data_IF_297079367869
#
_entry.id   IF_297079367869
#
_cell.length_a   1.000
_cell.length_b   1.000
_cell.length_c   1.000
_cell.angle_alpha   90.00
_cell.angle_beta   90.00
_cell.angle_gamma   90.00
#
_symmetry.space_group_name_H-M   'P 1'
#
loop_
_entity.id
_entity.type
_entity.pdbx_description
1 polymer ?
#
# COMPACT_ATOMS: atom_id res chain seq x y z
N UNK A 1 -10.66 10.64 47.10
CA UNK A 1 -9.81 9.83 46.06
C UNK A 1 -9.19 10.34 45.21
N UNK A 2 -7.72 10.34 45.31
CA UNK A 2 -7.05 10.97 43.94
C UNK A 2 -7.00 9.48 42.69
N UNK A 3 -8.08 10.54 41.40
CA UNK A 3 -7.52 8.77 40.50
C UNK A 3 -6.26 9.07 40.36
N UNK A 4 -5.97 7.56 39.83
CA UNK A 4 -4.84 7.30 39.36
C UNK A 4 -4.52 8.19 38.22
N UNK A 5 -3.01 8.90 37.87
CA UNK A 5 -2.91 8.92 36.68
C UNK A 5 -2.93 8.03 35.16
N UNK A 6 -3.61 8.43 34.82
CA UNK A 6 -3.54 7.19 33.18
C UNK A 6 -2.59 6.60 32.51
N UNK A 7 -1.49 7.78 33.02
CA UNK A 7 -0.52 6.91 32.27
C UNK A 7 0.18 5.52 33.12
N UNK A 8 -0.06 6.24 34.46
CA UNK A 8 0.43 5.03 35.85
C UNK A 8 -0.74 3.78 35.51
N UNK A 9 -1.73 3.88 34.67
CA UNK A 9 -2.89 2.63 34.57
C UNK A 9 -2.76 1.84 33.56
N UNK A 10 -1.46 2.41 32.53
CA UNK A 10 -1.00 1.46 31.13
C UNK A 10 -0.06 0.66 31.96
N UNK A 11 0.17 -0.63 30.80
CA UNK A 11 1.35 -1.35 31.20
C UNK A 11 2.34 -1.01 30.49
N UNK A 12 3.57 -1.31 31.64
CA UNK A 12 4.88 -0.64 31.73
C UNK A 12 5.22 -0.67 30.53
N UNK A 13 5.24 -1.35 29.32
CA UNK A 13 6.12 -1.03 28.00
C UNK A 13 5.38 -0.21 27.67
N UNK A 14 4.34 0.32 27.50
CA UNK A 14 3.31 1.34 26.87
C UNK A 14 3.94 3.02 27.32
N UNK A 15 3.80 2.59 28.87
CA UNK A 15 4.46 3.93 29.79
C UNK A 15 5.75 3.62 28.75
N UNK A 16 6.73 3.08 28.51
CA UNK A 16 7.88 3.07 28.17
C UNK A 16 7.99 3.56 26.70
N UNK A 17 7.31 3.17 25.63
CA UNK A 17 6.72 3.61 24.20
C UNK A 17 6.64 4.81 24.36
N UNK A 18 5.30 5.37 25.33
CA UNK A 18 4.80 6.83 25.29
C UNK A 18 5.98 7.94 25.29
N UNK A 19 7.06 7.12 26.47
CA UNK A 19 8.02 7.98 27.54
C UNK A 19 9.16 8.51 26.25
N UNK A 20 9.33 7.59 25.71
CA UNK A 20 10.60 6.96 24.23
C UNK A 20 10.19 8.43 23.31
N UNK A 21 9.09 9.02 23.58
CA UNK A 21 8.41 9.86 22.07
C UNK A 21 9.54 11.50 22.57
N UNK A 22 10.36 11.83 21.09
CA UNK A 22 10.47 12.65 21.52
C UNK A 22 9.55 14.37 21.53
N UNK A 23 10.12 15.46 22.30
CA UNK A 23 9.52 16.75 22.57
C UNK A 23 7.96 16.28 23.36
N UNK A 24 7.74 15.14 24.10
CA UNK A 24 6.98 15.12 25.33
C UNK A 24 7.43 14.57 26.53
N UNK A 25 6.98 15.91 27.48
CA UNK A 25 7.49 15.53 28.67
C UNK A 25 5.72 15.09 29.73
N UNK A 26 6.13 14.44 30.49
CA UNK A 26 5.43 13.08 31.26
C UNK A 26 4.12 14.20 31.72
N UNK A 27 3.99 15.05 32.23
CA UNK A 27 2.91 16.41 32.36
C UNK A 27 2.10 15.88 31.03
N UNK A 28 2.56 16.86 30.14
CA UNK A 28 2.00 16.93 28.62
C UNK A 28 1.05 15.56 28.25
N UNK A 29 1.93 14.17 28.18
CA UNK A 29 1.57 13.25 28.28
C UNK A 29 0.50 12.70 28.89
N UNK A 30 0.87 12.87 29.62
CA UNK A 30 -1.03 12.76 31.14
C UNK A 30 -2.06 13.63 30.65
N UNK A 31 -1.60 14.74 30.20
CA UNK A 31 -2.94 15.71 29.55
C UNK A 31 -3.66 15.07 28.75
N UNK A 32 -2.90 14.36 27.67
CA UNK A 32 -3.08 13.95 26.21
C UNK A 32 -3.72 13.37 26.59
N UNK A 33 -3.74 12.18 27.61
CA UNK A 33 -3.86 10.79 27.82
C UNK A 33 -5.58 11.23 28.15
N UNK A 34 -5.57 12.06 29.20
CA UNK A 34 -6.55 12.17 30.01
C UNK A 34 -8.09 13.06 29.19
N UNK A 35 -7.61 14.05 28.12
CA UNK A 35 -7.90 14.13 27.07
C UNK A 35 -8.35 13.37 26.26
N UNK A 36 -8.05 12.27 25.63
CA UNK A 36 -8.12 11.52 24.95
C UNK A 36 -9.42 10.19 25.75
N UNK A 37 -9.00 10.22 26.93
CA UNK A 37 -9.82 8.68 27.84
C UNK A 37 -11.11 9.74 27.80
N UNK A 38 -11.65 11.64 28.22
CA UNK A 38 -12.56 11.86 27.95
C UNK A 38 -13.28 11.76 26.46
N UNK A 39 -12.38 11.71 25.25
CA UNK A 39 -12.96 12.08 24.13
C UNK A 39 -13.53 10.54 23.53
N UNK A 40 -12.72 9.71 24.32
CA UNK A 40 -13.20 8.42 23.77
C UNK A 40 -14.27 7.75 24.10
N UNK A 41 -14.36 7.72 25.70
CA UNK A 41 -15.48 7.06 26.64
C UNK A 41 -14.95 5.91 26.50
N UNK A 42 -15.21 4.98 27.24
CA UNK A 42 -14.78 3.86 27.45
C UNK A 42 -14.42 2.66 26.41
N UNK A 43 -14.08 2.81 25.57
CA UNK A 43 -13.41 2.37 24.00
C UNK A 43 -13.17 3.50 22.97
N UNK A 44 -11.67 2.80 22.37
CA UNK A 44 -11.77 3.72 21.06
C UNK A 44 -12.53 3.20 20.12
N UNK A 45 -13.07 4.19 19.53
CA UNK A 45 -13.57 4.09 18.11
C UNK A 45 -12.70 3.05 17.24
N UNK A 46 -13.83 2.06 16.45
CA UNK A 46 -13.45 1.82 14.92
C UNK A 46 -13.41 2.58 13.97
N UNK A 47 -12.52 2.19 12.72
CA UNK A 47 -12.65 3.06 11.95
C UNK A 47 -14.50 2.99 11.29
N UNK A 48 -14.47 4.04 10.72
CA UNK A 48 -16.33 4.34 10.25
C UNK A 48 -15.81 2.98 8.93
N UNK A 49 -14.89 3.76 8.37
CA UNK A 49 -14.88 2.53 7.09
C UNK A 49 -14.14 0.97 7.26
N UNK A 50 -15.33 0.05 7.06
CA UNK A 50 -14.74 -1.21 6.82
C UNK A 50 -14.06 -1.16 5.26
N UNK A 51 -12.95 -1.25 4.91
CA UNK A 51 -11.95 -1.32 4.19
C UNK A 51 -12.31 -2.85 3.53
N UNK A 52 -13.39 -3.60 3.51
CA UNK A 52 -13.56 -4.81 3.31
C UNK A 52 -12.05 -5.49 2.06
N UNK A 53 -11.38 -6.39 2.23
CA UNK A 53 -10.82 -6.80 1.20
C UNK A 53 -10.85 -8.06 0.90
N UNK A 54 -12.55 -7.63 -0.40
CA UNK A 54 -12.43 -8.62 -1.23
C UNK A 54 -11.66 -8.85 -1.92
N UNK A 55 -11.47 -10.52 -2.87
CA UNK A 55 -10.34 -10.70 -3.57
C UNK A 55 -9.55 -9.68 -4.87
N UNK A 56 -9.23 -9.50 -4.49
CA UNK A 56 -8.58 -8.28 -5.92
C UNK A 56 -7.69 -9.04 -6.67
N UNK A 57 -7.69 -8.91 -7.83
CA UNK A 57 -6.40 -8.97 -8.99
C UNK A 57 -5.88 -7.88 -9.86
N UNK A 58 -5.10 -7.69 -10.20
CA UNK A 58 -4.49 -6.52 -11.04
C UNK A 58 -4.27 -7.60 -12.34
N UNK A 59 -5.02 -6.24 -13.33
CA UNK A 59 -4.81 -6.39 -14.69
C UNK A 59 -4.05 -5.27 -15.68
N UNK A 60 -3.08 -5.89 -16.27
CA UNK A 60 -2.30 -4.89 -16.83
C UNK A 60 -3.61 -4.17 -18.06
N UNK A 61 -3.30 -3.00 -18.03
CA UNK A 61 -3.92 -1.71 -19.08
C UNK A 61 -3.09 -1.60 -19.74
N UNK A 62 -3.19 -1.11 -21.04
CA UNK A 62 -3.07 -0.54 -22.97
C UNK A 62 -2.46 0.91 -22.25
N UNK A 63 -2.62 1.48 -21.09
CA UNK A 63 -1.72 2.35 -20.80
C UNK A 63 -0.43 1.89 -20.00
N UNK A 64 -0.09 0.85 -19.71
CA UNK A 64 1.40 0.33 -19.39
C UNK A 64 1.03 0.48 -17.56
N UNK A 65 -0.01 0.25 -17.16
CA UNK A 65 -0.22 0.53 -15.61
C UNK A 65 -0.97 -0.80 -15.34
N UNK A 66 -0.56 -0.89 -13.46
CA UNK A 66 -1.90 -2.46 -13.72
C UNK A 66 -2.97 -1.50 -12.96
N UNK A 67 -4.05 -2.01 -13.41
CA UNK A 67 -5.22 -1.84 -12.39
C UNK A 67 -6.44 -3.03 -11.94
N UNK A 68 -6.72 -2.16 -10.69
CA UNK A 68 -7.19 -3.40 -9.69
C UNK A 68 -8.54 -3.73 -9.73
N UNK A 69 -8.70 -4.72 -9.49
CA UNK A 69 -10.28 -5.59 -9.93
C UNK A 69 -10.86 -5.77 -8.35
N UNK A 70 -12.10 -5.84 -8.09
CA UNK A 70 -12.53 -6.12 -6.87
C UNK A 70 -13.86 -7.35 -7.70
N UNK A 71 -13.88 -8.68 -7.57
CA UNK A 71 -15.11 -9.30 -8.46
C UNK A 71 -14.68 -9.11 -9.76
N UNK A 72 -16.42 -8.74 -10.11
CA UNK A 72 -16.20 -8.22 -11.38
C UNK A 72 -16.02 -6.91 -11.68
N UNK A 73 -15.65 -6.15 -11.06
CA UNK A 73 -15.62 -4.67 -10.78
C UNK A 73 -14.37 -4.18 -10.62
N UNK A 74 -14.06 -2.82 -11.52
CA UNK A 74 -12.64 -1.72 -11.29
C UNK A 74 -12.54 -1.05 -10.13
N UNK A 75 -11.58 -1.16 -9.42
CA UNK A 75 -11.48 -0.19 -8.26
C UNK A 75 -10.13 0.83 -8.80
N UNK A 76 -10.10 0.79 -9.77
CA UNK A 76 -8.75 1.89 -10.82
C UNK A 76 -9.67 3.42 -10.36
N UNK A 77 -9.11 4.98 -9.72
CA UNK A 77 -10.08 5.93 -9.64
C UNK A 77 -10.78 5.96 -10.55
N UNK A 78 -11.60 6.29 -11.00
CA UNK A 78 -12.36 7.19 -12.02
C UNK A 78 -13.26 8.14 -11.92
N UNK A 79 -13.72 8.37 -10.24
CA UNK A 79 -14.86 9.29 -10.24
C UNK A 79 -14.54 9.56 -8.86
N UNK A 80 -14.89 11.06 -8.30
CA UNK A 80 -15.46 11.84 -7.31
C UNK A 80 -17.63 11.69 -7.35
N UNK A 81 -17.72 11.03 -6.83
CA UNK A 81 -19.45 11.53 -6.15
C UNK A 81 -19.26 12.44 -5.11
N UNK A 82 -19.71 13.70 -4.45
CA UNK A 82 -20.25 14.30 -3.26
C UNK A 82 -21.80 13.62 -2.98
N UNK A 83 -21.20 12.22 -1.61
CA UNK A 83 -22.46 12.28 -0.38
C UNK A 83 -23.64 11.43 -1.58
N UNK A 84 -24.15 10.56 -0.27
CA UNK A 84 -24.69 9.38 -0.59
C UNK A 84 -26.31 9.37 -1.67
N UNK A 85 -25.81 8.67 -2.35
CA UNK A 85 -26.91 7.64 -3.31
C UNK A 85 -26.77 6.30 -2.45
N UNK A 86 -27.72 5.50 -2.19
CA UNK A 86 -27.97 4.19 -2.02
C UNK A 86 -26.83 3.39 -2.90
N UNK A 87 -26.50 2.40 -2.99
CA UNK A 87 -25.56 1.76 -4.01
C UNK A 87 -26.40 1.12 -5.26
N UNK A 88 -26.64 2.76 -6.46
CA UNK A 88 -27.54 2.17 -6.89
C UNK A 88 -26.45 3.08 -8.22
N UNK A 89 -25.11 3.08 -8.49
CA UNK A 89 -25.03 3.92 -9.41
C UNK A 89 -24.11 2.55 -10.26
N UNK A 90 -24.71 2.45 -11.50
CA UNK A 90 -24.53 1.33 -12.19
C UNK A 90 -22.85 0.68 -12.32
N UNK A 91 -22.53 -0.13 -12.33
CA UNK A 91 -21.74 -1.62 -12.18
C UNK A 91 -21.55 -1.28 -13.68
N UNK A 92 -20.69 -1.28 -14.71
CA UNK A 92 -20.65 -1.14 -16.01
C UNK A 92 -19.94 -2.35 -15.92
N UNK A 93 -20.58 -3.51 -16.96
CA UNK A 93 -19.58 -5.11 -17.12
C UNK A 93 -18.51 -4.48 -18.55
N UNK A 94 -17.49 -5.27 -17.74
CA UNK A 94 -16.60 -5.42 -18.64
C UNK A 94 -16.56 -5.61 -20.08
N UNK A 95 -16.42 -4.59 -20.88
CA UNK A 95 -15.97 -5.19 -22.41
C UNK A 95 -14.28 -4.78 -22.71
N UNK A 96 -13.95 -4.56 -21.90
CA UNK A 96 -12.57 -4.78 -21.62
C UNK A 96 -11.76 -3.54 -22.05
N UNK A 97 -12.78 -2.52 -21.61
CA UNK A 97 -12.20 -0.77 -21.02
C UNK A 97 -13.06 -0.42 -20.12
N UNK A 98 -11.54 0.46 -19.59
CA UNK A 98 -12.26 1.37 -18.34
C UNK A 98 -11.78 2.58 -18.68
N UNK A 99 -12.74 3.61 -18.39
CA UNK A 99 -12.99 5.10 -18.40
C UNK A 99 -12.26 5.89 -17.58
N UNK A 100 -11.01 6.58 -17.90
CA UNK A 100 -10.68 6.84 -16.93
C UNK A 100 -10.49 8.86 -17.00
N UNK A 101 -10.47 9.02 -15.73
CA UNK A 101 -10.71 10.59 -15.75
C UNK A 101 -9.80 11.47 -14.67
N UNK A 102 -8.81 12.36 -14.77
CA UNK A 102 -7.87 12.84 -14.03
C UNK A 102 -8.19 13.81 -13.05
N UNK A 103 -7.73 13.58 -11.66
CA UNK A 103 -7.07 14.43 -10.45
C UNK A 103 -6.65 16.01 -10.27
N UNK A 104 -6.35 16.12 -11.32
CA UNK A 104 -5.43 17.48 -11.19
C UNK A 104 -5.69 18.71 -12.07
N UNK A 105 -6.70 18.47 -12.85
CA UNK A 105 -7.16 19.46 -13.65
C UNK A 105 -8.27 20.59 -13.72
N UNK A 106 -8.19 21.29 -13.89
CA UNK A 106 -8.95 22.84 -13.81
C UNK A 106 -10.38 21.99 -14.78
N UNK A 107 -11.97 22.50 -14.15
CA UNK A 107 -12.66 21.73 -14.77
C UNK A 107 -12.96 21.88 -16.29
N UNK A 108 -12.09 22.96 -16.94
CA UNK A 108 -11.97 23.36 -18.43
C UNK A 108 -11.17 22.23 -18.69
N UNK A 109 -11.45 20.73 -19.54
CA UNK A 109 -10.99 20.21 -20.33
C UNK A 109 -9.92 19.17 -20.29
N UNK A 110 -9.66 18.09 -20.06
CA UNK A 110 -8.97 17.15 -20.40
C UNK A 110 -9.64 15.86 -20.64
N UNK A 111 -9.36 15.07 -21.69
CA UNK A 111 -9.81 13.97 -22.28
C UNK A 111 -9.96 12.33 -21.04
N UNK A 112 -10.87 12.55 -20.88
CA UNK A 112 -11.36 11.01 -20.58
C UNK A 112 -10.75 9.81 -21.47
N UNK A 113 -9.60 9.05 -21.19
CA UNK A 113 -9.13 8.15 -22.14
C UNK A 113 -9.74 6.39 -21.50
N UNK A 114 -10.00 5.78 -22.42
CA UNK A 114 -10.54 4.51 -22.72
C UNK A 114 -9.33 3.32 -22.75
N UNK A 115 -9.55 2.58 -21.27
CA UNK A 115 -8.24 1.87 -20.91
C UNK A 115 -8.01 0.49 -21.21
N UNK A 116 -7.49 0.03 -22.41
CA UNK A 116 -8.15 -1.08 -23.19
C UNK A 116 -7.16 -2.34 -21.84
N UNK A 117 -7.77 -3.19 -21.12
CA UNK A 117 -7.72 -4.34 -20.65
C UNK A 117 -6.53 -5.44 -21.67
N UNK A 118 -5.29 -5.77 -21.32
CA UNK A 118 -4.75 -6.67 -21.99
C UNK A 118 -5.55 -8.21 -20.74
N UNK A 119 -5.18 -9.57 -21.33
CA UNK A 119 -5.48 -10.71 -20.63
C UNK A 119 -4.48 -10.93 -19.64
N UNK A 120 -3.34 -10.02 -19.27
CA UNK A 120 -2.53 -10.18 -18.85
C UNK A 120 -2.61 -9.81 -17.29
N UNK A 121 -2.61 -11.08 -16.13
CA UNK A 121 -3.58 -10.51 -14.41
C UNK A 121 -2.22 -11.21 -13.79
N UNK A 122 -2.32 -10.29 -12.75
CA UNK A 122 -1.24 -10.74 -11.64
C UNK A 122 -1.93 -10.96 -9.91
N UNK A 123 -1.31 -11.14 -9.08
CA UNK A 123 -1.82 -10.85 -7.63
C UNK A 123 -1.04 -9.29 -7.37
N UNK A 124 -2.11 -8.63 -6.61
CA UNK A 124 -1.83 -7.35 -6.57
C UNK A 124 -0.36 -6.96 -5.57
N UNK A 125 -0.21 -8.47 -4.56
CA UNK A 125 1.06 -7.81 -3.79
C UNK A 125 2.22 -7.93 -4.96
N UNK A 126 2.20 -8.60 -5.77
CA UNK A 126 3.24 -8.69 -7.08
C UNK A 126 3.45 -6.99 -7.80
N UNK A 127 2.83 -6.36 -8.17
CA UNK A 127 2.67 -5.29 -8.60
C UNK A 127 3.64 -4.24 -7.99
N UNK A 128 4.78 -3.85 -8.13
CA UNK A 128 5.71 -2.40 -8.07
C UNK A 128 4.76 -1.39 -7.76
N UNK A 129 4.99 -0.56 -6.62
CA UNK A 129 4.21 0.42 -7.06
C UNK A 129 3.97 1.78 -7.49
N UNK A 130 5.25 1.73 -8.15
CA UNK A 130 5.33 2.53 -9.46
C UNK A 130 4.95 2.31 -10.77
N UNK A 131 3.64 1.02 -11.06
CA UNK A 131 3.41 0.60 -12.22
C UNK A 131 1.82 0.46 -11.70
N UNK A 132 1.52 0.72 -10.14
CA UNK A 132 0.19 0.89 -9.85
C UNK A 132 -0.82 2.43 -10.75
N UNK A 133 -1.96 1.77 -11.12
CA UNK A 133 -2.54 2.67 -11.37
C UNK A 133 -3.37 2.91 -9.98
N UNK A 134 -3.37 4.13 -9.69
CA UNK A 134 -4.08 5.04 -8.65
C UNK A 134 -5.16 4.48 -8.27
N UNK A 135 -5.65 4.35 -6.76
CA UNK A 135 -6.43 3.63 -6.02
C UNK A 135 -6.87 4.99 -4.96
N UNK A 136 -8.37 5.27 -5.03
CA UNK A 136 -8.33 5.95 -3.35
C UNK A 136 -8.57 5.40 -2.64
N UNK A 137 -8.02 5.27 -1.30
CA UNK A 137 -7.63 4.87 -0.64
C UNK A 137 -9.45 4.08 0.42
N UNK A 138 -10.72 5.05 0.10
CA UNK A 138 -11.54 4.89 0.13
C UNK A 138 -12.60 3.53 -0.79
N UNK A 139 -12.04 3.48 -1.91
CA UNK A 139 -12.74 2.54 -3.17
C UNK A 139 -11.86 1.38 -3.07
N UNK A 140 -10.70 1.81 -2.26
CA UNK A 140 -9.84 0.56 -2.18
C UNK A 140 -8.60 0.34 -1.56
N UNK A 141 -7.78 -0.82 -1.51
CA UNK A 141 -6.26 -0.64 -1.41
C UNK A 141 -5.37 -1.54 -2.04
N UNK A 142 -4.79 -1.21 -2.53
CA UNK A 142 -3.91 -2.46 -2.91
C UNK A 142 -3.28 -3.24 -1.84
N UNK A 143 -2.72 -4.60 -2.04
CA UNK A 143 -1.80 -5.28 -1.70
C UNK A 143 -0.80 -5.06 -1.26
N UNK A 144 -0.22 -4.97 0.26
CA UNK A 144 1.25 -4.34 0.72
C UNK A 144 2.17 -5.80 -0.77
N UNK A 145 2.79 -4.50 -1.28
CA UNK A 145 4.18 -4.87 -2.16
C UNK A 145 4.88 -5.91 -1.64
N UNK A 146 5.24 -7.07 -1.78
CA UNK A 146 5.73 -8.32 -1.46
C UNK A 146 7.28 -8.02 -2.30
N UNK A 147 7.95 -7.55 -2.49
CA UNK A 147 9.57 -6.90 -3.06
C UNK A 147 10.31 -8.52 -3.47
N UNK A 148 10.16 -9.05 -4.18
CA UNK A 148 11.48 -10.02 -4.94
C UNK A 148 12.85 -9.70 -4.00
N UNK A 149 12.80 -7.91 -4.18
CA UNK A 149 14.08 -7.52 -4.27
C UNK A 149 14.95 -7.51 -2.52
N UNK A 150 15.83 -8.68 -2.31
CA UNK A 150 16.35 -8.71 -0.89
C UNK A 150 17.05 -7.75 -0.04
N UNK A 151 17.22 -6.46 -1.28
CA UNK A 151 18.02 -5.22 -0.07
C UNK A 151 16.55 -4.30 0.52
N UNK A 152 15.17 -4.76 0.10
CA UNK A 152 13.97 -3.52 0.79
C UNK A 152 13.88 -4.79 1.94
N UNK A 153 14.79 -4.20 2.87
CA UNK A 153 14.55 -4.53 4.26
C UNK A 153 12.68 -4.66 4.87
N UNK A 154 12.17 -3.14 4.19
CA UNK A 154 10.64 -2.82 4.97
C UNK A 154 9.91 -3.90 4.18
N UNK A 155 10.31 -3.85 3.18
CA UNK A 155 8.91 -4.93 2.66
C UNK A 155 9.32 -6.51 2.76
N UNK A 156 10.34 -6.92 3.04
CA UNK A 156 10.61 -8.35 3.72
C UNK A 156 10.11 -8.29 5.59
N UNK A 157 9.86 -7.36 5.88
CA UNK A 157 9.86 -6.97 7.51
C UNK A 157 8.39 -7.40 7.00
N UNK A 158 7.78 -6.81 6.22
CA UNK A 158 5.86 -6.45 6.51
C UNK A 158 5.73 -7.66 5.75
N UNK A 159 6.22 -8.36 4.95
CA UNK A 159 5.92 -10.05 4.66
C UNK A 159 5.91 -10.72 5.34
N UNK A 160 7.01 -10.99 6.46
CA UNK A 160 7.09 -12.16 7.48
C UNK A 160 5.54 -11.77 8.55
N UNK A 161 5.74 -10.05 8.37
CA UNK A 161 4.48 -10.15 9.70
C UNK A 161 3.12 -10.17 8.89
N UNK A 162 2.76 -10.26 7.97
CA UNK A 162 1.59 -10.81 7.10
C UNK A 162 1.69 -12.49 7.13
N UNK A 163 2.99 -13.04 7.11
CA UNK A 163 2.57 -14.63 6.81
C UNK A 163 2.65 -15.16 8.07
N UNK A 164 3.14 -13.98 9.52
CA UNK A 164 2.72 -14.75 10.82
C UNK A 164 1.42 -14.31 11.22
N UNK A 165 0.24 -13.50 10.84
CA UNK A 165 -1.14 -13.01 11.13
C UNK A 165 -1.65 -12.71 10.42
N UNK A 166 -1.31 -12.60 9.05
CA UNK A 166 -2.26 -12.26 7.84
C UNK A 166 -2.08 -10.88 7.30
N UNK A 167 -2.68 -10.62 6.23
CA UNK A 167 -2.82 -9.43 5.67
C UNK A 167 -3.47 -8.11 5.90
N UNK A 168 -4.16 -8.40 7.08
CA UNK A 168 -5.09 -7.20 7.61
C UNK A 168 -4.28 -6.75 8.96
N UNK A 169 -4.99 -5.34 8.81
CA UNK A 169 -4.80 -4.84 9.95
C UNK A 169 -4.63 -5.44 11.27
N UNK A 170 -3.17 -5.59 11.70
CA UNK A 170 -3.26 -6.77 12.90
C UNK A 170 -4.04 -5.98 14.53
N UNK A 171 -4.42 -5.02 14.46
CA UNK A 171 -4.94 -3.98 15.46
C UNK A 171 -6.92 -4.03 15.28
N UNK A 172 -7.28 -3.24 14.00
CA UNK A 172 -8.50 -3.05 13.66
C UNK A 172 -9.14 -4.86 13.21
N UNK A 173 -8.43 -5.39 12.14
CA UNK A 173 -8.77 -6.66 11.45
C UNK A 173 -9.43 -6.31 10.06
N UNK A 174 -9.88 -4.77 10.23
CA UNK A 174 -10.83 -4.34 8.74
C UNK A 174 -10.41 -3.73 7.53
N UNK A 175 -9.08 -3.35 7.41
CA UNK A 175 -8.56 -2.76 6.38
C UNK A 175 -7.08 -3.55 6.04
N UNK A 176 -6.30 -3.45 4.94
CA UNK A 176 -5.21 -4.16 4.59
C UNK A 176 -4.11 -3.53 5.40
N UNK A 177 -3.24 -4.01 6.02
CA UNK A 177 -1.89 -3.83 6.78
C UNK A 177 -1.04 -3.20 5.92
N UNK A 178 -0.56 -2.00 5.81
CA UNK A 178 0.21 -1.09 4.81
C UNK A 178 1.38 -0.92 5.51
N UNK A 179 1.27 -0.85 6.79
CA UNK A 179 2.69 0.05 7.76
C UNK A 179 3.20 -1.13 8.75
N UNK A 180 4.59 -1.25 8.82
CA UNK A 180 4.99 -1.48 9.95
C UNK A 180 5.20 -0.58 11.22
N UNK A 181 4.48 -0.95 12.50
CA UNK A 181 4.45 -0.43 13.58
C UNK A 181 4.92 -1.01 14.32
N UNK A 182 5.77 -0.32 15.58
CA UNK A 182 6.91 -0.74 16.55
C UNK A 182 6.70 0.04 17.84
N UNK A 183 7.00 -0.48 18.33
CA UNK A 183 7.51 -0.02 20.01
C UNK A 183 8.47 0.86 20.10
N UNK A 184 8.40 2.34 20.35
CA UNK A 184 9.69 2.92 20.24
C UNK A 184 10.52 2.65 21.18
N UNK A 185 10.17 2.06 22.59
CA UNK A 185 11.22 1.97 23.86
C UNK A 185 11.93 0.46 23.24
N UNK A 186 11.55 -0.35 22.78
CA UNK A 186 12.72 -1.87 22.48
C UNK A 186 12.32 -1.58 20.93
N UNK A 187 11.88 -0.54 20.01
CA UNK A 187 12.31 -0.71 18.63
C UNK A 187 11.61 -1.97 18.22
N UNK A 188 11.04 -3.29 19.05
CA UNK A 188 10.64 -4.30 18.12
C UNK A 188 8.96 -4.06 17.39
N UNK A 189 9.11 -4.42 16.27
CA UNK A 189 7.49 -4.63 15.04
C UNK A 189 6.71 -4.92 15.88
N UNK A 190 5.33 -4.38 16.45
CA UNK A 190 4.43 -5.57 17.08
C UNK A 190 3.71 -5.93 16.06
N UNK A 191 3.44 -4.72 14.65
CA UNK A 191 2.59 -5.51 13.97
C UNK A 191 2.60 -5.29 12.44
N UNK A 192 1.40 -5.33 11.31
CA UNK A 192 1.43 -4.42 10.16
C UNK A 192 0.05 -3.64 9.93
N UNK A 193 -0.43 -2.51 10.29
CA UNK A 193 -2.05 -1.66 10.75
C UNK A 193 -2.14 -0.75 9.12
N UNK A 194 -3.03 -0.16 9.13
CA UNK A 194 -3.95 0.43 7.87
C UNK A 194 -3.35 1.49 8.31
N UNK A 195 -3.20 2.31 7.36
CA UNK A 195 -3.09 4.11 7.07
C UNK A 195 -3.80 4.27 8.42
N UNK A 196 -4.93 4.45 8.80
CA UNK A 196 -5.72 4.69 10.04
C UNK A 196 -5.48 4.16 11.27
N UNK A 197 -4.64 2.92 11.40
CA UNK A 197 -4.41 2.36 13.06
C UNK A 197 -3.27 2.87 12.70
N UNK A 198 -2.32 3.05 11.89
CA UNK A 198 -0.40 3.50 12.02
C UNK A 198 -0.77 4.68 12.78
N UNK A 199 -1.29 6.00 12.19
CA UNK A 199 -1.47 7.00 12.88
C UNK A 199 -2.14 7.51 14.16
N UNK A 200 -3.13 6.10 14.70
CA UNK A 200 -4.02 6.58 15.81
C UNK A 200 -3.46 5.53 16.77
N UNK A 201 -3.34 4.21 16.57
CA UNK A 201 -2.89 3.38 17.62
C UNK A 201 -2.40 3.41 18.99
N UNK A 202 -1.35 4.29 19.25
CA UNK A 202 -0.24 4.42 19.69
C UNK A 202 -1.42 5.62 20.80
N UNK A 203 -2.04 6.24 20.39
CA UNK A 203 -3.30 7.26 21.32
C UNK A 203 -4.37 6.92 22.02
N UNK A 204 -4.22 5.36 22.03
CA UNK A 204 -5.05 4.76 23.04
C UNK A 204 -5.07 5.13 24.53
N UNK A 205 -5.78 5.76 25.36
CA UNK A 205 -5.59 5.95 26.54
C UNK A 205 -5.82 4.71 27.35
N UNK A 206 -6.62 3.81 27.21
CA UNK A 206 -7.09 2.50 27.99
C UNK A 206 -5.77 1.64 27.65
N UNK A 207 -6.10 0.65 29.47
CA UNK A 207 -5.19 0.04 29.84
C UNK A 207 -5.49 -1.38 28.71
N UNK A 208 -6.70 -1.65 28.98
CA UNK A 208 -7.52 -2.70 28.36
C UNK A 208 -8.58 -2.65 27.80
N UNK A 209 -9.33 -3.69 27.23
CA UNK A 209 -10.88 -3.74 26.60
C UNK A 209 -11.12 -2.92 25.35
N UNK A 210 -10.05 -2.29 24.60
CA UNK A 210 -9.95 -1.54 23.71
C UNK A 210 -9.02 -2.33 22.38
N UNK A 211 -9.90 -2.80 21.11
CA UNK A 211 -8.74 -2.86 20.08
C UNK A 211 -7.58 -2.60 19.72
N UNK A 212 -7.63 -1.12 20.37
CA UNK A 212 -6.37 -0.32 20.36
C UNK A 212 -5.44 -1.16 21.50
N UNK A 213 -5.70 -1.27 22.35
CA UNK A 213 -5.29 -1.38 23.56
C UNK A 213 -4.89 -2.64 23.73
N UNK A 214 -5.63 -3.79 23.12
CA UNK A 214 -5.64 -5.51 22.80
C UNK A 214 -4.17 -5.35 21.91
N UNK A 215 -4.46 -4.43 20.73
CA UNK A 215 -3.13 -4.99 19.93
C UNK A 215 -2.09 -4.18 20.24
N UNK A 216 -2.08 -3.12 21.31
CA UNK A 216 -0.49 -2.60 21.93
C UNK A 216 -0.20 -3.58 22.97
N UNK A 217 -1.03 -4.65 23.93
CA UNK A 217 -0.39 -5.72 25.02
C UNK A 217 -0.60 -6.75 24.41
N UNK A 218 -1.07 -7.20 22.95
CA UNK A 218 -1.05 -8.42 22.62
C UNK A 218 -1.31 -8.75 20.90
N UNK A 219 0.05 -7.63 20.98
CA UNK A 219 0.14 -7.96 19.32
C UNK A 219 -0.10 -9.25 18.60
N UNK A 220 -0.60 -9.46 17.85
CA UNK A 220 -0.82 -10.74 16.71
C UNK A 220 0.31 -11.48 16.67
N UNK A 221 1.57 -10.46 16.18
CA UNK A 221 2.93 -11.06 15.28
C UNK A 221 3.98 -10.52 16.13
N UNK A 222 3.58 -10.71 17.62
CA UNK A 222 4.91 -9.69 18.38
C UNK A 222 5.89 -10.61 18.98
N UNK A 223 5.09 -11.81 18.86
CA UNK A 223 6.40 -13.06 18.83
C UNK A 223 7.66 -13.03 17.89
N UNK A 224 7.02 -12.05 17.13
CA UNK A 224 8.50 -12.24 15.81
C UNK A 224 9.71 -11.67 16.16
N UNK A 225 9.19 -10.99 17.41
CA UNK A 225 10.61 -9.72 17.76
C UNK A 225 11.44 -8.90 17.09
N UNK A 226 11.16 -8.90 15.95
CA UNK A 226 12.48 -8.43 14.58
C UNK A 226 12.65 -6.65 14.94
N UNK A 227 13.40 -6.25 15.17
CA UNK A 227 13.24 -4.64 15.49
C UNK A 227 13.19 -4.25 13.91
N UNK A 228 12.65 -2.70 14.29
CA UNK A 228 12.48 -1.83 12.96
C UNK A 228 13.66 -1.76 12.36
N UNK A 229 14.14 -0.83 13.18
CA UNK A 229 15.60 -0.23 11.92
C UNK A 229 16.70 -1.91 12.06
N UNK A 230 17.39 -2.23 10.77
CA UNK A 230 18.32 -3.09 10.90
C UNK A 230 19.42 -1.92 9.85
N UNK A 231 20.76 -2.43 10.62
CA UNK A 231 21.57 -1.22 10.41
C UNK A 231 21.28 -0.06 11.23
N UNK A 232 23.16 0.16 12.16
CA UNK A 232 23.24 1.61 12.69
C UNK A 232 21.75 2.89 12.54
N UNK A 233 21.77 3.49 13.51
CA UNK A 233 20.80 4.56 13.48
C UNK A 233 20.50 5.34 12.30
N UNK A 234 19.10 5.35 11.32
CA UNK A 234 19.28 6.67 10.32
C UNK A 234 20.10 7.90 10.70
N UNK A 235 19.95 8.09 11.80
CA UNK A 235 21.07 9.40 12.80
C UNK A 235 23.26 9.26 12.33
N UNK A 236 22.90 7.97 12.81
CA UNK A 236 24.61 6.79 12.27
C UNK A 236 25.04 6.83 11.03
N UNK A 237 23.95 7.07 9.91
CA UNK A 237 24.68 6.94 9.08
C UNK A 237 25.38 8.52 8.33
N UNK A 238 26.64 8.58 8.20
CA UNK A 238 27.39 10.12 8.17
C UNK A 238 26.66 10.87 7.01
N UNK A 239 25.93 11.95 7.68
CA UNK A 239 25.05 13.13 6.67
C UNK A 239 26.70 13.52 5.98
N UNK A 240 26.35 13.44 4.57
CA UNK A 240 27.12 14.23 3.44
C UNK A 240 27.70 15.60 4.24
N UNK A 241 28.85 15.67 4.67
CA UNK A 241 28.93 16.77 5.44
C UNK A 241 28.87 17.80 4.18
N UNK A 242 28.17 19.13 4.11
CA UNK A 242 27.96 20.45 3.78
C UNK A 242 29.21 20.45 2.72
N UNK A 243 29.71 20.36 1.54
CA UNK A 243 30.26 20.33 0.90
C UNK A 243 29.88 22.16 -0.13
N UNK A 244 30.25 23.24 1.59
CA UNK A 244 30.23 24.57 0.73
C UNK A 244 31.35 24.58 -0.19
N UNK A 245 30.92 24.97 -1.69
CA UNK A 245 31.63 26.18 -2.28
C UNK A 245 32.89 25.85 -2.84
N UNK A 246 32.54 25.49 -4.34
CA UNK A 246 33.72 25.94 -5.23
C UNK A 246 35.09 25.28 -6.18
N UNK A 247 34.65 24.82 -7.01
CA UNK A 247 35.42 24.65 -8.32
C UNK A 247 34.50 24.04 -9.38
N UNK A 248 34.17 24.19 -10.51
CA UNK A 248 34.88 25.32 -11.49
C UNK A 248 35.36 23.90 -12.45
N UNK A 249 34.88 23.08 -13.68
CA UNK A 249 34.79 23.22 -14.66
C UNK A 249 34.15 22.52 -15.31
N UNK A 250 33.59 22.42 -16.10
CA UNK A 250 32.78 22.18 -18.09
C UNK A 250 33.15 20.63 -18.25
N UNK A 251 32.21 20.15 -18.19
CA UNK A 251 31.84 19.21 -19.73
C UNK A 251 30.24 18.97 -19.96
N UNK A 252 30.13 19.70 -20.90
CA UNK A 252 28.94 18.93 -22.13
C UNK A 252 28.90 18.06 -22.18
N UNK A 253 28.19 17.07 -22.27
CA UNK A 253 27.75 16.08 -23.45
C UNK A 253 26.63 15.37 -22.80
N UNK A 254 25.35 16.36 -24.14
CA UNK A 254 24.16 15.31 -24.15
C UNK A 254 24.76 14.32 -24.83
N UNK A 255 24.05 12.60 -24.46
CA UNK A 255 24.17 12.11 -25.82
C UNK A 255 23.11 11.25 -25.33
N UNK A 256 21.66 11.22 -25.66
CA UNK A 256 21.03 10.28 -25.90
C UNK A 256 21.32 9.05 -26.80
N UNK A 257 21.04 7.57 -26.43
CA UNK A 257 20.62 6.27 -27.19
C UNK A 257 19.80 6.68 -28.36
N UNK A 258 20.09 6.99 -29.57
CA UNK A 258 18.77 6.48 -30.46
C UNK A 258 18.38 4.96 -30.89
N UNK A 259 17.58 4.71 -31.52
CA UNK A 259 17.13 3.70 -32.04
C UNK A 259 18.15 3.54 -33.53
N UNK A 260 18.17 1.88 -33.23
CA UNK A 260 18.62 1.96 -35.04
C UNK A 260 18.37 0.52 -34.90
N UNK A 261 17.08 1.62 -36.43
CA UNK A 261 16.70 0.72 -37.42
C UNK A 261 17.54 -0.07 -38.62
N UNK A 262 17.80 -1.18 -38.87
CA UNK A 262 18.58 -1.58 -40.00
C UNK A 262 16.83 -2.70 -41.14
N UNK A 263 16.63 -2.06 -41.89
CA UNK A 263 16.16 -2.39 -42.84
C UNK A 263 17.72 -2.74 -44.01
N UNK A 264 17.78 -3.93 -44.64
CA UNK A 264 17.21 -5.11 -45.28
C UNK A 264 18.14 -4.77 -46.78
N UNK A 265 17.94 -6.52 -46.81
CA UNK A 265 18.34 -6.92 -48.43
C UNK A 265 18.21 -8.53 -48.52
N UNK A 266 16.87 -8.92 -49.16
CA UNK A 266 16.84 -8.92 -51.14
C UNK A 266 17.17 -10.31 -51.38
N UNK A 267 16.04 -11.58 -51.82
CA UNK A 267 16.45 -12.49 -52.67
C UNK A 267 15.97 -13.52 -52.67
N UNK A 268 14.60 -13.38 -53.62
CA UNK A 268 14.36 -13.89 -54.57
C UNK A 268 13.67 -14.99 -54.81
N UNK A 269 12.43 -15.59 -54.27
CA UNK A 269 11.53 -16.07 -55.91
C UNK A 269 11.66 -17.91 -55.80
N UNK A 270 10.80 -18.48 -55.57
CA UNK A 270 9.74 -19.28 -56.08
C UNK A 270 9.87 -19.64 -57.25
N UNK A 271 8.60 -21.01 -57.78
CA UNK A 271 7.86 -21.40 -57.25
C UNK A 271 7.67 -23.03 -57.89
N UNK A 272 6.43 -23.67 -57.22
CA UNK A 272 5.69 -24.56 -57.82
C UNK A 272 4.14 -25.56 -57.50
N UNK A 273 3.61 -25.45 -58.22
CA UNK A 273 1.68 -26.03 -57.62
C UNK A 273 2.58 -27.71 -57.45
N UNK A 274 1.82 -28.01 -56.84
CA UNK A 274 0.44 -28.89 -57.32
C UNK A 274 -0.89 -29.89 -56.79
N UNK A 275 -1.64 -30.12 -57.22
CA UNK A 275 -3.06 -30.14 -57.37
C UNK A 275 -3.61 -31.49 -56.58
N UNK A 276 -4.49 -31.51 -55.82
CA UNK A 276 -4.87 -32.79 -55.75
C UNK A 276 -5.42 -33.93 -55.31
N UNK A 277 -5.83 -34.51 -54.88
CA UNK A 277 -7.68 -35.64 -54.85
C UNK A 277 -7.84 -36.36 -53.65
N UNK A 278 -9.21 -36.53 -53.44
CA UNK A 278 -10.09 -37.61 -53.15
C UNK A 278 -9.94 -38.45 -52.70
N UNK A 279 -11.20 -38.52 -51.84
CA UNK A 279 -11.40 -39.87 -51.30
C UNK A 279 -11.22 -40.46 -49.60
N UNK A 280 -12.23 -41.35 -48.70
CA UNK A 280 -13.33 -41.82 -48.62
C UNK A 280 -13.86 -42.32 -47.63
N UNK A 281 -15.51 -42.16 -47.13
CA UNK A 281 -16.14 -43.24 -46.79
C UNK A 281 -15.88 -43.58 -45.55
N UNK A 282 -16.71 -43.57 -44.68
CA UNK A 282 -17.35 -44.95 -43.75
C UNK A 282 -16.81 -45.89 -42.92
N UNK A 283 -16.83 -45.82 -41.77
CA UNK A 283 -17.08 -47.26 -40.49
C UNK A 283 -17.08 -46.47 -39.26
N UNK A 284 -18.21 -46.80 -38.67
CA UNK A 284 -18.01 -46.78 -36.60
C UNK A 284 -19.38 -46.70 -36.54
#
# INVERSE_FOLDING_TARGET
MSSTPVLDALPLHRQLDLLARPNQGREALEAQLAARMAAYGASCARPPEQRGHLPTLAILGGDGLWHLQLGTVMICSGRYRPKPAPLSSALEPLDGTIRHEPWFASRDARPVWDVRLTSDHQHPQHVPPGLRCPVRSEDGDWDPYRSPVRSNWKSRKRSRYIDAAGRMCHACGESLGIDLEYDRYTEHIRGVLCQYCSGAVYECPHPDGCYRADYLNHPPAGHLRERYYTGGNRNDRPRPRGGSGVAGRTASLVTQPRARLRAGDAGLAAPSDDLARRGTTHGG
#
